data_IF_666574980102
#
_entry.id   IF_666574980102
#
_cell.length_a   1.000
_cell.length_b   1.000
_cell.length_c   1.000
_cell.angle_alpha   90.00
_cell.angle_beta   90.00
_cell.angle_gamma   90.00
#
_symmetry.space_group_name_H-M   'P 1'
#
loop_
_entity.id
_entity.type
_entity.pdbx_description
1 polymer ?
#
# COMPACT_ATOMS: atom_id res chain seq x y z
N UNK A 1 15.58 88.27 3.21
CA UNK A 1 15.56 89.43 2.84
C UNK A 1 14.86 89.13 1.49
N UNK A 2 13.66 89.28 1.45
CA UNK A 2 13.13 90.60 0.23
C UNK A 2 12.92 90.40 -1.04
N UNK A 3 12.50 89.62 -2.69
CA UNK A 3 11.30 89.99 -2.62
C UNK A 3 10.79 90.03 -3.93
N UNK A 4 9.49 89.54 -4.00
CA UNK A 4 8.77 89.30 -5.09
C UNK A 4 9.06 89.90 -6.39
N UNK A 5 8.75 88.86 -7.88
CA UNK A 5 8.07 89.62 -8.77
C UNK A 5 7.44 88.48 -10.04
N UNK A 6 5.90 88.88 -9.35
CA UNK A 6 5.16 88.18 -10.05
C UNK A 6 5.44 88.39 -12.04
N UNK A 7 4.81 87.53 -12.90
CA UNK A 7 4.82 87.49 -14.01
C UNK A 7 3.54 86.96 -14.59
N UNK A 8 2.66 87.04 -14.79
CA UNK A 8 1.63 87.53 -15.57
C UNK A 8 1.42 86.57 -16.68
N UNK A 9 1.09 85.05 -17.26
CA UNK A 9 0.83 84.54 -18.69
C UNK A 9 -0.34 84.09 -19.04
N UNK A 10 -1.27 84.60 -19.88
CA UNK A 10 -2.69 84.22 -20.35
C UNK A 10 -2.75 82.53 -20.69
N UNK A 11 -4.02 82.24 -20.19
CA UNK A 11 -3.99 80.99 -20.51
C UNK A 11 -4.79 80.55 -21.99
N UNK A 12 -4.73 79.76 -22.84
CA UNK A 12 -5.65 79.67 -23.60
C UNK A 12 -6.01 78.17 -23.30
N UNK A 13 -7.43 78.60 -23.42
CA UNK A 13 -8.79 77.69 -23.87
C UNK A 13 -8.49 76.76 -24.97
N UNK A 14 -8.40 75.53 -24.51
CA UNK A 14 -8.48 74.97 -25.77
C UNK A 14 -9.27 73.71 -25.04
N UNK A 15 -10.67 73.21 -26.03
CA UNK A 15 -11.86 72.13 -26.08
C UNK A 15 -11.35 70.58 -25.31
N UNK A 16 -12.40 70.36 -24.77
CA UNK A 16 -12.97 68.70 -24.29
C UNK A 16 -13.08 67.96 -25.65
N UNK A 17 -12.09 67.35 -26.10
CA UNK A 17 -12.47 66.15 -26.98
C UNK A 17 -12.98 65.17 -26.18
N UNK A 18 -14.04 64.99 -26.10
CA UNK A 18 -14.86 63.72 -25.33
C UNK A 18 -14.48 62.53 -26.45
N UNK A 19 -13.68 61.53 -25.94
CA UNK A 19 -13.83 60.15 -26.76
C UNK A 19 -12.68 59.60 -26.85
N UNK A 20 -12.56 58.79 -25.43
CA UNK A 20 -11.24 57.25 -25.44
C UNK A 20 -12.21 56.29 -24.75
N UNK A 21 -13.31 56.54 -24.35
CA UNK A 21 -14.79 55.59 -23.90
C UNK A 21 -15.40 54.21 -24.95
N UNK A 22 -15.46 55.11 -25.76
CA UNK A 22 -16.22 53.87 -27.36
C UNK A 22 -15.52 52.54 -28.09
N UNK A 23 -13.87 53.47 -27.56
CA UNK A 23 -13.04 52.31 -28.32
C UNK A 23 -12.24 51.36 -27.87
N UNK A 24 -12.40 51.53 -26.06
CA UNK A 24 -12.13 50.89 -25.04
C UNK A 24 -12.99 49.67 -24.95
N UNK A 25 -14.59 50.30 -24.99
CA UNK A 25 -15.55 49.33 -24.99
C UNK A 25 -15.27 47.87 -25.90
N UNK A 26 -15.15 48.59 -27.11
CA UNK A 26 -14.88 47.39 -28.44
C UNK A 26 -14.11 46.99 -28.39
N UNK A 27 -12.89 46.84 -27.80
CA UNK A 27 -11.53 46.43 -27.96
C UNK A 27 -12.42 45.27 -26.46
N UNK A 28 -12.66 45.66 -25.71
CA UNK A 28 -13.06 44.78 -24.31
C UNK A 28 -13.80 43.19 -24.89
N UNK A 29 -14.90 44.11 -25.50
CA UNK A 29 -15.66 42.83 -26.28
C UNK A 29 -15.12 41.63 -27.52
N UNK A 30 -14.42 42.18 -28.34
CA UNK A 30 -13.59 41.64 -28.92
C UNK A 30 -12.36 40.13 -28.25
N UNK A 31 -11.55 41.28 -27.19
CA UNK A 31 -10.98 40.28 -26.30
C UNK A 31 -12.13 39.28 -25.53
N UNK A 32 -13.06 39.57 -24.80
CA UNK A 32 -14.09 38.56 -24.27
C UNK A 32 -14.60 37.33 -25.31
N UNK A 33 -14.95 38.06 -26.49
CA UNK A 33 -15.29 37.31 -27.51
C UNK A 33 -14.13 36.05 -27.90
N UNK A 34 -12.60 36.27 -28.19
CA UNK A 34 -11.42 35.69 -28.07
C UNK A 34 -11.10 34.14 -26.91
N UNK A 35 -11.56 35.45 -25.82
CA UNK A 35 -11.31 34.22 -24.43
C UNK A 35 -12.61 33.48 -24.40
N UNK A 36 -14.17 33.69 -24.64
CA UNK A 36 -14.62 32.57 -24.86
C UNK A 36 -14.69 31.28 -25.67
N UNK A 37 -13.85 31.95 -26.83
CA UNK A 37 -13.35 31.17 -28.05
C UNK A 37 -12.24 29.60 -27.38
N UNK A 38 -11.41 30.41 -26.45
CA UNK A 38 -10.47 29.40 -26.15
C UNK A 38 -11.18 28.35 -24.60
N UNK A 39 -12.03 28.65 -24.25
CA UNK A 39 -13.08 28.12 -23.13
C UNK A 39 -13.40 27.17 -23.75
N UNK A 40 -13.94 27.14 -25.38
CA UNK A 40 -14.67 26.03 -25.65
C UNK A 40 -14.38 25.17 -26.90
N UNK A 41 -12.20 25.03 -26.71
CA UNK A 41 -11.53 24.34 -27.28
C UNK A 41 -10.80 23.30 -26.05
N UNK A 42 -11.59 23.65 -24.66
CA UNK A 42 -11.29 22.22 -23.38
C UNK A 42 -12.49 21.19 -23.70
N UNK A 43 -13.22 21.19 -24.90
CA UNK A 43 -14.14 19.70 -24.88
C UNK A 43 -13.46 18.88 -25.35
N UNK A 44 -12.68 18.13 -24.75
CA UNK A 44 -11.88 16.21 -24.62
C UNK A 44 -13.04 15.82 -25.19
N UNK A 45 -12.73 15.54 -26.60
CA UNK A 45 -14.06 14.42 -27.43
C UNK A 45 -14.29 13.18 -26.34
N UNK A 46 -15.72 12.56 -25.88
CA UNK A 46 -15.68 11.51 -25.27
C UNK A 46 -14.73 10.45 -25.79
N UNK A 47 -13.65 10.18 -25.32
CA UNK A 47 -13.06 8.67 -25.68
C UNK A 47 -14.16 7.84 -25.23
N UNK A 48 -14.62 7.33 -26.36
CA UNK A 48 -15.33 6.23 -25.85
C UNK A 48 -14.74 4.88 -25.22
N UNK A 49 -15.20 4.93 -23.95
CA UNK A 49 -14.82 4.06 -22.76
C UNK A 49 -14.71 2.42 -23.30
N UNK A 50 -13.83 2.06 -23.96
CA UNK A 50 -13.62 0.55 -23.90
C UNK A 50 -13.65 0.37 -22.30
N UNK A 51 -14.87 -0.98 -22.14
CA UNK A 51 -15.32 -1.34 -20.63
C UNK A 51 -13.84 -1.50 -20.07
N UNK A 52 -13.48 -0.92 -18.89
CA UNK A 52 -12.44 -0.77 -18.11
C UNK A 52 -12.13 -2.17 -17.74
N UNK A 53 -11.09 -3.26 -18.18
CA UNK A 53 -10.85 -4.07 -17.78
C UNK A 53 -10.83 -4.51 -16.10
N UNK A 54 -11.76 -5.03 -15.74
CA UNK A 54 -12.05 -5.51 -14.00
C UNK A 54 -10.48 -5.81 -13.59
N UNK A 55 -10.44 -4.83 -12.44
CA UNK A 55 -9.12 -4.61 -11.70
C UNK A 55 -8.94 -5.67 -10.66
N UNK A 56 -9.82 -6.44 -10.45
CA UNK A 56 -10.56 -7.55 -9.63
C UNK A 56 -10.22 -6.76 -8.02
N UNK A 57 -10.67 -5.65 -8.15
CA UNK A 57 -10.85 -4.47 -6.93
C UNK A 57 -12.19 -4.19 -7.37
N UNK A 58 -13.25 -3.93 -5.88
CA UNK A 58 -14.49 -3.33 -5.83
C UNK A 58 -14.69 -2.18 -5.93
N UNK A 59 -13.33 -1.01 -5.59
CA UNK A 59 -13.41 0.08 -6.25
C UNK A 59 -11.87 0.67 -6.17
N UNK A 60 -11.50 2.06 -6.99
CA UNK A 60 -10.23 2.11 -7.07
C UNK A 60 -9.31 2.75 -5.46
N UNK A 61 -10.18 2.75 -4.34
CA UNK A 61 -10.16 3.34 -3.02
C UNK A 61 -9.70 1.79 -2.55
N UNK A 62 -10.18 0.63 -3.09
CA UNK A 62 -9.62 -0.60 -2.42
C UNK A 62 -8.25 -0.96 -3.16
N UNK A 63 -8.23 -0.46 -4.93
CA UNK A 63 -7.10 -0.77 -5.18
C UNK A 63 -6.38 0.28 -4.47
N UNK A 64 -6.55 1.56 -4.34
CA UNK A 64 -5.62 2.28 -3.54
C UNK A 64 -4.62 1.90 -2.42
N UNK A 65 -5.86 1.61 -1.47
CA UNK A 65 -6.00 0.71 -0.38
C UNK A 65 -4.65 -0.71 -0.71
N UNK A 66 -5.17 -1.36 -1.76
CA UNK A 66 -3.52 -2.49 -1.54
C UNK A 66 -2.73 -2.30 -1.92
N UNK A 67 -2.35 -1.33 -2.92
CA UNK A 67 -1.01 -1.13 -3.90
C UNK A 67 -0.30 0.25 -2.26
N UNK A 68 -1.04 0.73 -1.40
CA UNK A 68 -0.17 1.12 -0.20
C UNK A 68 0.23 -0.19 0.84
N UNK A 69 -0.88 -1.18 1.18
CA UNK A 69 -0.51 -2.05 1.98
C UNK A 69 0.31 -2.50 1.33
N UNK A 70 0.71 -3.00 0.18
CA UNK A 70 1.86 -3.52 -0.67
C UNK A 70 3.67 -3.35 -0.41
N UNK A 71 3.16 -2.02 0.16
CA UNK A 71 4.75 -1.45 0.61
C UNK A 71 5.09 -1.34 1.98
N UNK A 72 3.54 -1.71 2.71
CA UNK A 72 3.95 -1.60 3.89
C UNK A 72 5.29 -2.51 5.11
N UNK A 73 4.96 -3.56 4.23
CA UNK A 73 6.61 -4.95 4.45
C UNK A 73 8.06 -4.36 4.89
N UNK A 74 7.90 -3.22 3.35
CA UNK A 74 9.40 -2.64 2.60
C UNK A 74 9.76 -1.46 4.13
N UNK A 75 8.68 -0.34 4.29
CA UNK A 75 8.65 0.34 5.54
C UNK A 75 9.15 0.02 6.50
N UNK A 76 7.94 -1.10 7.64
CA UNK A 76 8.26 -1.67 8.42
C UNK A 76 9.77 -2.93 8.57
N UNK A 77 10.31 -3.33 7.65
CA UNK A 77 11.23 -3.81 7.49
C UNK A 77 12.59 -2.69 7.57
N UNK A 78 12.59 -1.28 6.95
CA UNK A 78 13.48 -0.64 6.64
C UNK A 78 14.24 -0.34 7.72
N UNK A 79 13.74 -0.28 9.35
CA UNK A 79 14.61 0.68 10.40
C UNK A 79 14.13 1.63 10.22
N UNK A 80 13.67 2.66 9.60
CA UNK A 80 13.16 4.15 9.16
C UNK A 80 11.64 4.23 9.66
N UNK A 81 12.01 4.87 11.68
CA UNK A 81 11.06 5.40 12.31
C UNK A 81 9.99 6.54 11.76
N UNK A 82 11.22 7.19 10.90
CA UNK A 82 10.35 8.66 10.25
C UNK A 82 9.74 8.06 9.15
N UNK A 83 9.77 6.99 8.44
CA UNK A 83 8.97 6.48 7.23
C UNK A 83 7.55 5.95 8.28
N UNK A 84 8.32 5.08 8.85
CA UNK A 84 6.96 4.24 9.27
C UNK A 84 6.03 5.54 10.48
N UNK A 85 6.54 6.38 10.76
CA UNK A 85 5.47 7.86 11.69
C UNK A 85 4.85 7.94 10.06
N UNK A 86 5.30 8.84 9.23
CA UNK A 86 4.78 9.45 7.60
C UNK A 86 3.51 8.36 7.69
N UNK A 87 3.29 7.36 7.44
CA UNK A 87 2.07 6.23 7.43
C UNK A 87 1.26 5.97 7.83
N UNK A 88 1.24 6.44 9.69
CA UNK A 88 0.53 6.42 10.89
C UNK A 88 -0.62 8.16 10.77
N UNK A 89 -1.56 8.00 11.28
CA UNK A 89 -1.81 9.12 12.17
C UNK A 89 -1.12 9.69 13.20
N UNK A 90 -1.22 10.64 13.58
CA UNK A 90 -1.11 11.41 15.04
C UNK A 90 -1.36 10.89 16.28
N UNK A 91 -2.67 10.59 16.08
CA UNK A 91 -3.34 9.54 16.61
C UNK A 91 -3.78 8.17 16.86
N UNK A 92 -2.22 7.95 15.67
CA UNK A 92 -2.70 6.14 15.77
C UNK A 92 -2.46 4.83 16.71
N UNK A 93 -2.93 3.86 17.47
CA UNK A 93 -2.72 2.91 17.94
C UNK A 93 -1.86 1.80 17.14
N UNK A 94 -0.86 1.90 17.52
CA UNK A 94 0.35 0.69 16.94
C UNK A 94 0.66 0.12 17.66
N UNK A 95 0.72 -1.59 17.64
CA UNK A 95 1.10 -2.73 18.30
C UNK A 95 2.30 -3.23 17.46
N UNK A 96 3.37 -3.45 18.60
CA UNK A 96 4.61 -3.56 17.36
C UNK A 96 4.44 -5.36 16.84
N UNK A 97 5.17 -5.62 15.94
CA UNK A 97 5.25 -6.90 15.19
C UNK A 97 6.34 -7.74 16.33
N UNK A 98 7.01 -7.42 16.48
CA UNK A 98 8.16 -7.99 17.86
C UNK A 98 8.73 -7.27 18.70
N UNK A 99 8.91 -8.03 19.77
CA UNK A 99 8.73 -7.89 21.55
C UNK A 99 7.88 -8.09 22.18
N UNK A 100 8.16 -7.13 23.85
CA UNK A 100 7.58 -7.87 24.57
C UNK A 100 6.59 -7.02 25.48
N UNK A 101 6.02 -6.02 24.14
CA UNK A 101 5.44 -4.48 24.63
C UNK A 101 4.05 -5.39 24.06
N UNK A 102 3.14 -5.86 25.30
CA UNK A 102 1.34 -6.05 24.68
C UNK A 102 0.54 -5.36 24.86
N UNK A 103 1.53 -3.71 25.06
CA UNK A 103 0.64 -2.86 24.85
C UNK A 103 0.71 -1.65 23.46
N UNK A 104 -0.57 -1.07 23.15
CA UNK A 104 -0.17 -0.89 21.95
C UNK A 104 0.59 0.40 22.12
N UNK A 105 1.31 1.40 21.51
CA UNK A 105 2.03 2.41 21.32
C UNK A 105 1.03 3.39 21.11
N UNK A 106 0.94 4.58 21.54
CA UNK A 106 -0.79 5.58 21.44
C UNK A 106 0.25 6.67 20.80
N UNK A 107 -0.73 7.77 20.41
CA UNK A 107 -0.57 8.51 19.47
C UNK A 107 0.30 9.95 20.37
N UNK A 108 0.23 10.24 21.77
CA UNK A 108 0.89 10.77 22.38
C UNK A 108 2.48 10.47 22.72
N UNK A 109 3.10 8.96 22.34
CA UNK A 109 4.12 8.24 22.35
C UNK A 109 4.67 7.53 21.14
N UNK A 110 3.74 7.71 20.01
CA UNK A 110 4.44 7.10 18.62
C UNK A 110 5.52 8.07 18.40
N UNK A 111 6.03 9.05 18.40
CA UNK A 111 6.94 9.98 17.50
C UNK A 111 8.57 9.71 18.63
N UNK A 112 7.65 9.29 20.54
CA UNK A 112 9.11 9.16 21.12
C UNK A 112 9.53 7.58 20.83
N UNK A 113 8.78 6.92 21.02
CA UNK A 113 8.36 5.11 21.24
C UNK A 113 8.90 4.22 19.73
N UNK A 114 8.09 4.74 18.65
CA UNK A 114 7.67 3.86 17.26
C UNK A 114 9.48 4.09 16.73
N UNK A 115 9.74 4.99 16.80
CA UNK A 115 11.47 4.99 16.00
C UNK A 115 12.55 3.83 16.56
N UNK A 116 12.72 3.47 17.80
CA UNK A 116 13.33 2.96 18.56
C UNK A 116 12.93 1.22 18.59
N UNK A 117 11.78 0.90 18.70
CA UNK A 117 10.95 -0.24 18.27
C UNK A 117 11.09 -0.70 16.30
N UNK A 118 11.34 0.65 15.45
CA UNK A 118 11.11 -0.28 14.19
C UNK A 118 12.66 -0.31 14.17
N UNK A 119 13.22 0.16 14.73
CA UNK A 119 15.11 -0.06 14.65
C UNK A 119 15.34 -1.37 15.25
N UNK A 120 14.85 -1.96 15.88
CA UNK A 120 15.06 -2.83 16.95
C UNK A 120 14.42 -4.19 16.34
N UNK A 121 13.21 -4.25 15.44
CA UNK A 121 12.91 -4.42 14.61
C UNK A 121 13.59 -5.16 13.40
N UNK A 122 13.90 -4.29 12.80
CA UNK A 122 15.27 -4.32 11.47
C UNK A 122 16.57 -5.19 12.22
N UNK A 123 16.91 -4.53 13.70
CA UNK A 123 18.00 -5.44 14.31
C UNK A 123 17.76 -6.67 14.82
N UNK A 124 16.71 -7.37 14.76
CA UNK A 124 16.32 -8.58 14.69
C UNK A 124 16.12 -9.39 13.45
N UNK A 125 16.34 -8.30 12.31
CA UNK A 125 15.86 -8.72 11.07
C UNK A 125 14.85 -9.63 10.38
N UNK A 126 13.67 -8.52 11.18
CA UNK A 126 12.13 -8.59 10.48
C UNK A 126 12.27 -8.64 9.21
N UNK A 127 11.64 -9.82 8.65
CA UNK A 127 11.34 -9.59 7.48
C UNK A 127 9.29 -10.44 7.39
N UNK A 128 8.81 -9.56 6.66
CA UNK A 128 7.54 -9.69 6.65
C UNK A 128 7.01 -10.16 5.04
N UNK A 129 6.11 -10.90 4.75
CA UNK A 129 5.29 -11.66 3.48
C UNK A 129 3.66 -11.05 3.84
N UNK A 130 3.25 -11.06 2.87
CA UNK A 130 1.82 -10.81 2.47
C UNK A 130 1.25 -12.58 1.85
N UNK A 131 -0.15 -12.57 2.66
CA UNK A 131 -0.36 -13.76 2.08
C UNK A 131 -1.89 -13.40 1.36
N UNK A 132 -1.79 -13.22 0.38
CA UNK A 132 -3.06 -12.93 -0.42
C UNK A 132 -4.16 -14.29 -0.10
N UNK A 133 -5.77 -13.60 -0.58
CA UNK A 133 -5.95 -12.57 -0.65
C UNK A 133 -6.34 -11.14 0.72
N UNK A 134 -6.19 -9.96 0.88
CA UNK A 134 -6.40 -9.23 1.43
C UNK A 134 -8.03 -8.82 1.72
N UNK A 135 -8.49 -9.08 2.41
CA UNK A 135 -10.04 -8.52 2.80
C UNK A 135 -9.97 -6.63 3.23
N UNK A 136 -10.61 -6.30 1.66
CA UNK A 136 -10.06 -4.99 1.85
C UNK A 136 -12.04 -4.33 1.93
N UNK A 137 -12.48 -3.32 2.69
CA UNK A 137 -13.73 -2.53 3.12
C UNK A 137 -12.95 -1.41 3.26
N UNK A 138 -14.42 -0.66 2.15
CA UNK A 138 -14.03 0.84 2.46
C UNK A 138 -15.21 1.38 2.24
N UNK A 139 -15.12 2.78 3.33
CA UNK A 139 -16.40 3.34 3.76
C UNK A 139 -16.48 4.42 4.23
N UNK A 140 -16.79 5.15 2.67
CA UNK A 140 -16.26 6.59 2.96
C UNK A 140 -14.97 7.14 3.08
N UNK A 141 -14.57 7.91 3.76
CA UNK A 141 -12.88 8.52 4.34
C UNK A 141 -12.58 7.38 5.22
N UNK A 142 -12.66 6.08 5.56
CA UNK A 142 -12.19 5.14 6.48
C UNK A 142 -12.18 3.89 5.44
N UNK A 143 -11.36 3.14 6.05
CA UNK A 143 -11.32 1.65 5.43
C UNK A 143 -10.49 0.76 6.18
N UNK A 144 -10.94 -0.67 5.73
CA UNK A 144 -9.99 -1.74 6.84
C UNK A 144 -9.54 -2.64 5.93
N UNK A 145 -8.57 -3.06 6.71
CA UNK A 145 -7.68 -4.03 5.63
C UNK A 145 -8.06 -5.44 6.98
N UNK A 146 -8.04 -6.89 6.25
CA UNK A 146 -7.68 -7.97 7.29
C UNK A 146 -6.51 -8.51 6.51
N UNK A 147 -5.14 -9.08 7.06
CA UNK A 147 -4.60 -9.61 5.96
C UNK A 147 -3.61 -10.74 6.81
N UNK A 148 -3.19 -12.15 6.48
CA UNK A 148 -2.65 -12.54 6.91
C UNK A 148 -1.26 -12.53 6.53
N UNK A 149 0.05 -12.59 7.24
CA UNK A 149 1.29 -12.28 7.65
C UNK A 149 2.14 -13.34 8.30
N UNK A 150 3.48 -13.94 6.97
CA UNK A 150 4.39 -14.23 7.21
C UNK A 150 5.22 -13.63 8.21
N UNK A 151 5.75 -13.78 9.48
CA UNK A 151 7.02 -13.37 9.93
C UNK A 151 7.82 -14.06 9.98
N UNK A 152 9.59 -13.51 9.81
CA UNK A 152 10.64 -14.44 10.36
C UNK A 152 11.52 -13.09 10.52
N UNK A 153 11.73 -13.56 11.70
CA UNK A 153 13.17 -12.84 12.29
C UNK A 153 14.25 -14.02 12.96
N UNK A 154 15.33 -13.21 13.47
CA UNK A 154 16.26 -13.92 14.37
C UNK A 154 15.94 -13.28 15.76
N UNK A 155 16.38 -14.50 16.84
CA UNK A 155 15.94 -13.91 18.32
C UNK A 155 17.51 -14.98 18.84
N UNK A 156 18.22 -14.44 19.44
CA UNK A 156 19.13 -15.19 20.35
C UNK A 156 20.05 -16.31 19.65
N UNK A 157 20.21 -15.63 18.44
CA UNK A 157 21.15 -16.56 17.17
C UNK A 157 19.96 -17.65 16.53
N UNK A 158 18.88 -17.51 17.13
CA UNK A 158 17.69 -18.42 16.25
C UNK A 158 16.82 -17.93 15.36
N UNK A 159 16.42 -18.37 14.25
CA UNK A 159 15.39 -17.98 13.02
C UNK A 159 14.53 -18.67 13.79
N UNK A 160 13.65 -17.73 14.00
CA UNK A 160 12.01 -17.82 13.96
C UNK A 160 10.88 -17.35 13.28
N UNK A 161 10.42 -17.82 13.41
CA UNK A 161 8.90 -17.63 12.53
C UNK A 161 7.53 -17.78 13.01
N UNK A 162 6.56 -16.91 12.55
CA UNK A 162 5.15 -16.42 13.13
C UNK A 162 4.39 -16.41 11.67
N UNK A 163 3.15 -16.63 12.15
CA UNK A 163 1.97 -16.21 11.47
C UNK A 163 1.16 -15.39 11.56
N UNK A 164 0.76 -13.81 11.44
CA UNK A 164 -0.16 -13.24 12.37
C UNK A 164 -0.73 -12.65 11.06
N UNK A 165 -2.46 -12.95 11.98
CA UNK A 165 -3.97 -12.16 11.37
C UNK A 165 -3.65 -10.82 11.73
N UNK A 166 -3.21 -9.80 10.86
CA UNK A 166 -3.23 -8.37 11.07
C UNK A 166 -4.49 -7.60 10.47
N UNK A 167 -4.89 -6.62 11.45
CA UNK A 167 -5.90 -5.85 11.23
C UNK A 167 -4.97 -4.31 10.91
N UNK A 168 -5.84 -3.85 10.19
CA UNK A 168 -5.44 -2.32 9.72
C UNK A 168 -7.01 -1.03 9.90
N UNK A 169 -7.01 -0.04 10.75
CA UNK A 169 -8.15 0.59 10.19
C UNK A 169 -6.86 2.02 9.87
N UNK A 170 -7.61 2.15 8.75
CA UNK A 170 -7.36 3.03 7.74
C UNK A 170 -8.22 4.35 7.65
N UNK A 171 -7.57 5.46 7.93
CA UNK A 171 -8.37 7.07 7.53
C UNK A 171 -7.99 8.12 6.13
N UNK A 172 -8.71 8.84 5.30
CA UNK A 172 -8.03 9.34 4.43
C UNK A 172 -7.58 11.06 5.69
N UNK A 173 -6.37 11.27 4.98
CA UNK A 173 -6.07 12.80 5.58
C UNK A 173 -6.76 14.04 4.91
N UNK A 174 -5.75 14.81 5.14
CA UNK A 174 -6.85 16.19 4.08
C UNK A 174 -6.14 16.02 2.78
N UNK A 175 -5.48 15.57 2.51
CA UNK A 175 -4.50 15.46 0.82
C UNK A 175 -5.04 14.42 0.41
N UNK A 176 -6.16 13.67 0.95
CA UNK A 176 -6.50 12.47 0.23
C UNK A 176 -5.53 11.22 0.18
N UNK A 177 -4.87 11.17 1.02
CA UNK A 177 -3.60 9.95 1.37
C UNK A 177 -4.58 8.98 2.67
N UNK A 178 -4.38 7.95 2.35
CA UNK A 178 -4.48 6.87 3.52
C UNK A 178 -3.61 6.62 4.18
N UNK A 179 -3.94 6.78 5.92
CA UNK A 179 -3.14 6.67 6.72
C UNK A 179 -3.94 5.25 7.57
N UNK A 180 -2.70 4.76 8.38
CA UNK A 180 -2.79 3.78 9.92
C UNK A 180 -3.66 4.55 10.68
N UNK A 181 -4.76 4.60 11.66
CA UNK A 181 -4.99 4.92 12.56
C UNK A 181 -4.73 3.82 13.27
N UNK A 182 -5.12 2.41 13.25
CA UNK A 182 -5.25 1.79 13.68
C UNK A 182 -4.13 -0.05 13.21
N UNK A 183 -3.14 -0.39 13.96
CA UNK A 183 -2.61 -1.72 13.27
C UNK A 183 -2.76 -2.97 14.59
N UNK A 184 -2.53 -3.81 14.65
CA UNK A 184 -3.11 -4.80 15.44
C UNK A 184 -2.23 -6.24 14.25
N UNK A 185 -1.55 -7.07 14.94
CA UNK A 185 -0.99 -8.51 14.54
C UNK A 185 -1.72 -9.46 15.65
N UNK A 186 -2.41 -10.50 15.35
CA UNK A 186 -2.75 -12.04 16.44
C UNK A 186 -2.17 -12.88 16.03
N UNK A 187 -1.53 -13.53 16.46
CA UNK A 187 -0.69 -14.85 15.98
C UNK A 187 -1.88 -15.83 16.10
N UNK A 188 -1.44 -16.56 14.92
CA UNK A 188 -2.46 -17.31 14.56
C UNK A 188 -1.44 -19.45 13.73
N UNK A 189 -2.41 -20.17 13.89
CA UNK A 189 -1.74 -21.59 13.21
C UNK A 189 -0.81 -20.91 11.84
N UNK A 190 -0.07 -21.73 11.37
CA UNK A 190 1.00 -21.88 10.17
C UNK A 190 -0.07 -21.99 8.98
N UNK A 191 -1.12 -22.52 8.99
CA UNK A 191 -2.48 -22.50 7.85
C UNK A 191 -3.60 -21.87 8.19
N UNK A 192 -3.31 -20.80 8.49
CA UNK A 192 -4.61 -19.83 9.16
C UNK A 192 -5.00 -19.32 7.23
N UNK A 193 -5.92 -19.00 7.27
CA UNK A 193 -6.33 -17.91 6.07
C UNK A 193 -7.50 -17.37 6.05
N UNK A 194 -7.20 -16.35 5.52
CA UNK A 194 -8.72 -15.31 5.69
C UNK A 194 -9.77 -16.13 4.87
N UNK A 195 -11.32 -16.35 5.56
CA UNK A 195 -12.26 -16.56 5.20
C UNK A 195 -12.35 -15.66 3.85
N UNK A 196 -12.76 -16.63 2.34
CA UNK A 196 -12.66 -16.22 0.77
C UNK A 196 -14.24 -15.29 0.94
N UNK A 197 -14.06 -13.75 0.71
CA UNK A 197 -14.84 -12.57 0.69
C UNK A 197 -16.05 -13.56 -0.69
N UNK A 198 -15.46 -14.13 -1.51
CA UNK A 198 -16.58 -14.67 -2.38
C UNK A 198 -15.12 -15.90 -3.10
N UNK A 199 -15.87 -17.10 -2.42
CA UNK A 199 -14.84 -18.05 -3.38
C UNK A 199 -14.67 -18.32 -5.02
N UNK A 200 -15.43 -17.19 -5.55
CA UNK A 200 -15.73 -17.32 -7.11
C UNK A 200 -14.60 -16.45 -7.44
N UNK A 201 -14.17 -15.69 -6.74
CA UNK A 201 -12.82 -14.36 -7.08
C UNK A 201 -11.33 -15.00 -7.65
N UNK A 202 -11.76 -14.59 -8.91
CA UNK A 202 -9.89 -15.80 -9.01
C UNK A 202 -8.84 -14.85 -8.15
N UNK A 203 -8.03 -14.93 -7.33
CA UNK A 203 -6.87 -14.24 -6.73
C UNK A 203 -6.13 -13.72 -8.22
N UNK A 204 -5.90 -12.01 -7.51
CA UNK A 204 -5.23 -11.14 -7.94
C UNK A 204 -3.93 -12.21 -8.84
N UNK A 205 -3.69 -11.68 -10.00
CA UNK A 205 -2.34 -12.49 -10.44
C UNK A 205 -1.19 -11.58 -9.69
N UNK A 206 -0.47 -12.69 -9.63
CA UNK A 206 1.31 -12.03 -8.79
C UNK A 206 1.49 -11.17 -10.03
N UNK A 207 1.75 -9.98 -9.56
CA UNK A 207 2.63 -8.74 -10.08
C UNK A 207 3.55 -9.46 -10.80
N UNK A 208 3.94 -9.35 -11.95
CA UNK A 208 5.56 -9.43 -13.05
C UNK A 208 6.77 -8.85 -12.43
N UNK A 209 7.45 -9.50 -11.78
CA UNK A 209 8.67 -8.38 -11.43
C UNK A 209 9.26 -7.51 -11.84
N UNK A 210 9.97 -6.34 -11.20
CA UNK A 210 10.16 -5.02 -11.77
C UNK A 210 10.90 -5.28 -13.38
N UNK A 211 10.23 -4.86 -14.42
CA UNK A 211 10.81 -4.96 -15.36
C UNK A 211 12.18 -4.76 -15.65
N UNK A 212 12.29 -5.68 -15.73
CA UNK A 212 13.95 -6.12 -16.20
C UNK A 212 14.06 -5.44 -17.53
N UNK A 213 15.24 -4.86 -18.10
CA UNK A 213 15.88 -4.45 -19.27
C UNK A 213 15.29 -4.80 -20.23
N UNK A 214 14.56 -3.69 -21.07
CA UNK A 214 13.33 -4.18 -22.47
C UNK A 214 14.12 -5.06 -23.34
N UNK A 215 13.61 -6.38 -23.42
CA UNK A 215 14.06 -7.68 -24.66
C UNK A 215 13.39 -6.63 -26.06
N UNK A 216 14.44 -6.58 -27.01
CA UNK A 216 13.84 -6.40 -28.66
C UNK A 216 12.92 -6.76 -28.79
N UNK A 217 12.06 -6.13 -29.56
CA UNK A 217 10.96 -6.88 -30.55
C UNK A 217 11.43 -7.03 -32.09
N UNK A 218 11.62 -8.56 -32.46
CA UNK A 218 11.61 -9.06 -33.73
C UNK A 218 10.36 -9.17 -33.79
N UNK A 219 10.00 -9.24 -35.28
CA UNK A 219 8.89 -9.03 -35.90
C UNK A 219 8.53 -10.21 -37.15
N UNK A 220 7.74 -11.05 -36.66
CA UNK A 220 7.09 -12.21 -37.38
C UNK A 220 7.04 -12.29 -39.04
N UNK A 221 7.41 -13.48 -39.47
CA UNK A 221 7.11 -13.87 -40.73
C UNK A 221 8.74 -15.20 -41.01
N UNK A 222 8.27 -16.82 -41.10
CA UNK A 222 6.96 -17.59 -41.64
C UNK A 222 7.50 -19.15 -41.35
N UNK A 223 7.08 -20.28 -41.92
CA UNK A 223 6.14 -21.19 -40.92
C UNK A 223 7.00 -22.58 -41.35
N UNK A 224 6.66 -23.18 -40.68
CA UNK A 224 7.65 -24.35 -39.78
C UNK A 224 7.60 -25.93 -40.80
N UNK A 225 8.78 -26.82 -39.82
CA UNK A 225 8.56 -27.81 -40.45
C UNK A 225 9.24 -28.83 -39.57
N UNK A 226 9.30 -29.97 -40.10
CA UNK A 226 8.67 -30.94 -38.47
C UNK A 226 9.43 -31.28 -37.94
N UNK A 227 9.18 -32.42 -36.59
CA UNK A 227 9.36 -33.42 -35.38
C UNK A 227 10.01 -34.96 -36.08
N UNK A 228 11.38 -35.76 -35.95
CA UNK A 228 10.86 -36.90 -35.69
C UNK A 228 11.45 -37.38 -34.86
N UNK A 229 10.32 -38.00 -33.74
CA UNK A 229 10.30 -39.39 -32.94
C UNK A 229 11.64 -39.81 -32.22
N UNK A 230 11.08 -39.88 -30.87
CA UNK A 230 11.23 -41.34 -30.05
C UNK A 230 12.07 -41.94 -30.43
N UNK A 231 13.41 -42.97 -29.24
CA UNK A 231 12.58 -44.08 -28.04
C UNK A 231 13.86 -44.43 -27.70
N UNK A 232 14.17 -45.30 -26.57
CA UNK A 232 12.98 -46.49 -25.65
C UNK A 232 13.21 -46.33 -23.96
N UNK A 233 12.26 -46.52 -23.23
CA UNK A 233 12.82 -47.02 -21.72
C UNK A 233 13.44 -47.72 -21.01
N UNK A 234 13.71 -48.41 -20.37
CA UNK A 234 13.09 -49.74 -19.74
C UNK A 234 12.89 -49.77 -18.17
N UNK A 235 11.91 -50.27 -17.74
CA UNK A 235 11.45 -50.44 -16.40
C UNK A 235 12.25 -51.42 -15.40
N UNK A 236 11.74 -51.56 -14.21
CA UNK A 236 10.40 -52.41 -13.64
C UNK A 236 10.92 -51.98 -11.85
N UNK A 237 9.92 -51.84 -11.18
CA UNK A 237 9.49 -52.85 -9.70
C UNK A 237 9.49 -53.24 -9.44
N UNK A 238 9.17 -54.60 -8.30
CA UNK A 238 8.72 -54.31 -6.98
C UNK A 238 10.12 -55.19 -6.18
N UNK A 239 9.90 -55.01 -4.84
CA UNK A 239 8.88 -55.96 -3.66
C UNK A 239 9.33 -55.59 -2.45
N UNK A 240 8.34 -56.06 -1.20
CA UNK A 240 8.09 -55.67 -0.17
C UNK A 240 8.61 -56.58 1.16
N UNK A 241 7.70 -55.95 2.20
CA UNK A 241 7.67 -56.31 3.36
C UNK A 241 9.23 -55.84 4.43
N UNK A 242 8.58 -55.50 5.93
CA UNK A 242 7.62 -56.36 7.07
C UNK A 242 7.38 -55.27 7.90
N UNK A 243 6.55 -55.62 8.47
CA UNK A 243 5.61 -54.87 10.10
C UNK A 243 5.89 -56.32 10.94
N UNK A 244 6.28 -56.18 12.09
CA UNK A 244 5.38 -56.85 13.39
C UNK A 244 4.65 -55.90 14.07
N UNK A 245 3.79 -56.40 15.09
CA UNK A 245 2.83 -55.54 15.97
C UNK A 245 2.76 -55.89 17.54
N UNK A 246 2.03 -54.86 18.34
CA UNK A 246 1.00 -55.20 19.29
C UNK A 246 2.04 -54.89 21.07
N UNK A 247 1.78 -54.00 21.55
CA UNK A 247 1.27 -53.72 22.80
C UNK A 247 1.64 -53.72 23.85
N UNK A 248 1.35 -53.34 25.21
CA UNK A 248 2.33 -53.27 26.24
C UNK A 248 1.99 -54.36 27.63
N UNK A 249 1.77 -54.22 28.86
CA UNK A 249 1.94 -52.87 30.00
C UNK A 249 3.10 -52.88 31.42
N UNK A 250 3.53 -52.00 32.08
CA UNK A 250 3.55 -52.10 33.38
C UNK A 250 3.80 -50.80 33.99
N UNK A 251 2.61 -50.72 35.18
CA UNK A 251 2.87 -49.67 36.22
C UNK A 251 3.82 -49.47 36.95
N UNK A 252 3.99 -48.24 37.36
CA UNK A 252 5.16 -47.74 38.77
C UNK A 252 5.50 -46.20 39.36
N UNK A 253 4.09 -46.33 40.31
CA UNK A 253 4.27 -44.69 40.81
C UNK A 253 5.22 -44.64 41.34
N UNK A 254 5.06 -43.30 41.77
CA UNK A 254 5.81 -42.25 43.09
C UNK A 254 5.92 -40.77 42.88
N UNK A 255 4.59 -39.80 43.15
CA UNK A 255 4.40 -38.56 43.51
C UNK A 255 5.51 -38.00 44.35
N UNK A 256 6.02 -36.88 45.13
CA UNK A 256 5.48 -35.39 44.94
C UNK A 256 6.45 -34.43 44.94
N UNK A 257 5.69 -32.95 44.26
CA UNK A 257 6.34 -31.76 44.56
C UNK A 257 7.36 -31.34 43.92
N UNK A 258 7.12 -30.44 43.04
CA UNK A 258 7.89 -28.73 43.48
C UNK A 258 6.96 -28.57 41.69
N UNK A 259 6.26 -27.43 42.19
CA UNK A 259 5.56 -26.61 40.95
C UNK A 259 6.58 -25.63 39.62
N UNK A 260 6.39 -26.24 38.67
CA UNK A 260 6.65 -25.48 37.58
C UNK A 260 5.76 -24.80 36.95
N UNK A 261 5.67 -23.68 36.54
CA UNK A 261 4.94 -22.72 36.01
C UNK A 261 4.16 -23.11 34.80
N UNK A 262 2.72 -23.67 35.10
CA UNK A 262 2.07 -24.19 33.43
C UNK A 262 2.06 -22.86 32.27
N UNK A 263 2.35 -23.34 30.90
CA UNK A 263 1.58 -22.74 29.67
C UNK A 263 0.18 -22.56 29.84
N UNK A 264 -0.23 -21.19 29.51
CA UNK A 264 -1.51 -21.58 29.45
C UNK A 264 -0.98 -21.42 27.71
N UNK A 265 -2.11 -22.83 27.57
CA UNK A 265 -1.66 -23.04 26.27
C UNK A 265 -0.79 -24.56 26.25
#
# INVERSE_FOLDING_TARGET
>A
MTRHAAFHETLPRRRADRTPLATLRRLLAVVACCLLALVAGCAAKPKHDAPAKPTGFDSADAKNIHDFMERYPDIAASGDGKAMLRILTEDARYVPLLGNAIRPIRGGELSKQLPAVIAEEKRMGLHLAWREPMDIQVKGERGSVRVVADLTWRQSGQARQAVMSCYFGLVRDENLLWKIKEFHGEPVGPDFRLPAKNPNLKPLPPREAPHGPAKKRVIKGEPPKPAPAAKPAPAAAPAPQQQPEAAPPSDGSLVPTNEAPRPLF
#
